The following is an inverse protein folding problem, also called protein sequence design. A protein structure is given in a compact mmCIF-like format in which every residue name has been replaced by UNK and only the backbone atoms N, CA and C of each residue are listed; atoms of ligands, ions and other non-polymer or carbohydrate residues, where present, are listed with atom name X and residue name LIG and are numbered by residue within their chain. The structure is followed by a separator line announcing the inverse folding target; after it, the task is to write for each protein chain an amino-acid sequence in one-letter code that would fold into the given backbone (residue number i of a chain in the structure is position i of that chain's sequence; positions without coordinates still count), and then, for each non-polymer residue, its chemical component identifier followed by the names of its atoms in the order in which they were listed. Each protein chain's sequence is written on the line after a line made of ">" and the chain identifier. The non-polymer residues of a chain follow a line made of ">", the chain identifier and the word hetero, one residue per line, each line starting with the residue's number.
data_IF_800315974331
#
_entry.id   IF_800315974331
#
_cell.length_a   1.000
_cell.length_b   1.000
_cell.length_c   1.000
_cell.angle_alpha   90.00
_cell.angle_beta   90.00
_cell.angle_gamma   90.00
#
_symmetry.space_group_name_H-M   'P 1'
#
loop_
_entity.id
_entity.type
_entity.pdbx_description
1 polymer ?
#
# COMPACT_ATOMS: atom_id res chain seq x y z
N UNK A 1 11.54 -3.82 -12.99
CA UNK A 1 11.41 -2.54 -14.03
C UNK A 1 11.70 -1.37 -12.79
N UNK A 2 11.97 0.13 -12.60
CA UNK A 2 12.18 0.53 -11.70
C UNK A 2 10.67 1.71 -12.13
N UNK A 3 10.12 1.90 -10.69
CA UNK A 3 8.88 2.69 -10.95
C UNK A 3 9.25 4.18 -11.35
N UNK A 4 8.14 4.73 -12.04
CA UNK A 4 8.79 6.19 -12.55
C UNK A 4 7.98 7.02 -11.85
N UNK A 5 8.62 8.26 -11.13
CA UNK A 5 8.18 9.52 -10.21
C UNK A 5 6.46 9.61 -10.11
N UNK A 6 6.27 9.88 -10.76
CA UNK A 6 4.51 9.76 -11.39
C UNK A 6 4.47 8.36 -10.76
N UNK A 7 4.24 7.28 -10.87
CA UNK A 7 3.85 6.13 -10.27
C UNK A 7 4.02 6.02 -9.14
N UNK A 8 5.26 6.66 -8.04
CA UNK A 8 5.27 6.30 -7.01
C UNK A 8 4.09 7.98 -6.20
N UNK A 9 4.01 8.91 -7.01
CA UNK A 9 3.54 10.01 -6.79
C UNK A 9 2.10 9.51 -6.47
N UNK A 10 1.34 8.97 -7.61
CA UNK A 10 0.11 8.48 -7.68
C UNK A 10 0.11 7.13 -6.60
N UNK A 11 0.69 6.70 -5.82
CA UNK A 11 0.53 5.61 -5.25
C UNK A 11 0.76 5.98 -4.03
N UNK A 12 1.61 6.94 -3.29
CA UNK A 12 1.34 7.39 -2.09
C UNK A 12 0.07 8.35 -1.85
N UNK A 13 0.01 9.36 -2.93
CA UNK A 13 -1.48 10.08 -2.83
C UNK A 13 -2.80 8.74 -2.15
N UNK A 14 -2.73 7.69 -3.24
CA UNK A 14 -3.78 7.07 -2.85
C UNK A 14 -3.72 6.45 -1.70
N UNK A 15 -2.62 5.66 -1.51
CA UNK A 15 -2.41 4.88 -0.08
C UNK A 15 -2.67 5.84 1.31
N UNK A 16 -1.99 7.18 0.85
CA UNK A 16 -2.22 8.51 2.45
C UNK A 16 -3.87 8.44 2.43
N UNK A 17 -4.71 8.78 1.35
CA UNK A 17 -6.15 8.34 1.50
C UNK A 17 -6.43 7.25 2.34
N UNK A 18 -6.50 5.93 1.49
CA UNK A 18 -6.70 4.87 2.30
C UNK A 18 -6.54 4.81 3.68
N UNK A 19 -5.14 4.75 4.00
CA UNK A 19 -4.61 4.44 5.51
C UNK A 19 -5.12 5.30 6.54
N UNK A 20 -5.97 6.96 6.01
CA UNK A 20 -6.35 7.45 7.17
C UNK A 20 -7.91 7.16 7.04
N UNK A 21 -8.65 6.35 5.97
CA UNK A 21 -10.07 5.85 5.94
C UNK A 21 -9.90 4.46 7.16
N UNK A 22 -9.36 3.32 6.44
CA UNK A 22 -8.76 2.31 7.40
C UNK A 22 -7.78 2.78 8.87
N UNK A 23 -7.57 3.24 9.44
CA UNK A 23 -6.63 3.60 10.23
C UNK A 23 -5.84 3.05 10.09
N UNK A 24 -4.94 2.94 9.31
CA UNK A 24 -3.29 2.47 9.21
C UNK A 24 -1.94 3.48 9.40
N UNK A 25 -1.14 2.42 9.19
CA UNK A 25 -0.04 2.90 9.02
C UNK A 25 0.71 2.47 7.65
N UNK A 26 1.69 3.03 7.05
CA UNK A 26 2.47 2.93 6.00
C UNK A 26 3.26 2.38 6.56
N UNK A 27 4.17 1.05 5.30
CA UNK A 27 5.25 0.22 6.63
C UNK A 27 6.24 0.49 4.98
N UNK A 28 5.82 0.40 3.73
CA UNK A 28 7.18 0.29 2.97
C UNK A 28 6.16 0.46 1.51
N UNK A 29 7.13 0.90 0.51
CA UNK A 29 6.57 0.61 -0.75
C UNK A 29 7.05 -0.32 -1.43
N UNK A 30 6.58 -1.99 -2.10
CA UNK A 30 6.97 -2.60 -3.04
C UNK A 30 6.83 -2.96 -3.99
N UNK A 31 7.67 -4.17 -4.75
CA UNK A 31 7.19 -4.26 -6.29
C UNK A 31 6.42 -5.86 -6.15
N UNK A 32 5.64 -6.11 -6.25
CA UNK A 32 4.87 -7.69 -6.52
C UNK A 32 5.66 -8.01 -7.77
N UNK A 33 5.91 -9.74 -7.39
CA UNK A 33 6.56 -10.75 -8.58
C UNK A 33 6.04 -10.50 -10.22
N UNK A 34 4.26 -10.04 -9.67
CA UNK A 34 3.71 -9.81 -11.25
C UNK A 34 4.13 -8.43 -11.68
N UNK A 35 5.44 -7.24 -10.91
CA UNK A 35 5.67 -6.28 -11.05
C UNK A 35 4.98 -4.65 -10.80
N UNK A 36 3.82 -5.33 -10.42
CA UNK A 36 2.45 -4.45 -9.73
C UNK A 36 3.49 -3.29 -8.64
N UNK A 37 3.36 -2.32 -8.67
CA UNK A 37 3.65 -1.75 -7.18
C UNK A 37 2.87 -1.03 -6.63
N UNK A 38 3.18 -1.57 -5.61
CA UNK A 38 1.84 -1.70 -4.13
C UNK A 38 2.58 -0.46 -2.87
N UNK A 39 1.47 -0.46 -2.22
CA UNK A 39 2.07 0.20 -0.80
C UNK A 39 1.40 -0.69 0.08
N UNK A 40 2.98 -0.81 1.18
CA UNK A 40 2.07 -1.95 2.32
C UNK A 40 1.64 -1.59 3.51
N UNK A 41 0.31 -1.71 3.79
CA UNK A 41 -0.63 -0.66 5.20
C UNK A 41 -0.58 -1.98 6.52
N UNK A 42 -0.17 -1.46 7.46
CA UNK A 42 -0.44 -1.88 8.33
C UNK A 42 -1.98 -1.60 9.26
N UNK A 43 -2.97 -2.19 9.53
CA UNK A 43 -3.88 -2.02 10.27
C UNK A 43 -3.79 -1.45 11.66
N UNK A 44 -4.17 -0.58 12.22
CA UNK A 44 -3.77 0.27 13.90
C UNK A 44 -4.56 -1.11 14.51
N UNK A 45 -5.56 -1.10 14.47
CA UNK A 45 -6.74 -1.97 15.55
C UNK A 45 -5.92 -3.26 15.72
N UNK A 46 -5.06 -4.09 14.53
CA UNK A 46 -4.44 -4.79 15.19
C UNK A 46 -3.42 -5.27 14.61
N UNK A 47 -2.19 -4.82 15.68
CA UNK A 47 -0.57 -4.65 15.30
C UNK A 47 -0.17 -5.54 15.61
N UNK A 48 -0.60 -6.45 16.12
CA UNK A 48 -0.20 -8.07 16.30
C UNK A 48 -0.64 -9.04 15.45
N UNK A 49 -1.88 -8.91 14.89
CA UNK A 49 -2.24 -9.65 13.84
C UNK A 49 -1.02 -9.29 12.60
N UNK A 50 0.00 -10.31 11.99
CA UNK A 50 0.33 -9.59 10.95
C UNK A 50 -0.04 -9.50 9.44
N UNK A 51 -1.45 -9.16 9.42
CA UNK A 51 -2.37 -8.45 8.56
C UNK A 51 -1.27 -7.31 7.81
N UNK A 52 -1.24 -7.45 6.58
CA UNK A 52 -0.94 -7.06 5.74
C UNK A 52 -1.96 -6.30 4.77
N UNK A 53 -1.85 -5.38 4.15
CA UNK A 53 -2.79 -4.46 3.09
C UNK A 53 -1.98 -4.31 2.27
N UNK A 54 -1.66 -4.74 1.06
CA UNK A 54 -1.36 -4.43 -0.04
C UNK A 54 -2.50 -3.17 -0.91
N UNK A 55 -1.40 -1.99 -1.58
CA UNK A 55 -2.83 -1.18 -2.33
C UNK A 55 -1.76 -0.76 -3.57
N UNK A 56 -2.64 -1.10 -4.61
CA UNK A 56 -1.76 -0.78 -5.87
C UNK A 56 -2.13 0.73 -6.35
N UNK A 57 -1.82 1.06 -7.73
CA UNK A 57 -1.71 1.94 -8.20
C UNK A 57 -3.48 2.24 -8.29
N UNK A 58 -4.26 1.75 -8.69
CA UNK A 58 -5.75 1.78 -9.33
C UNK A 58 -6.65 2.02 -7.44
N UNK A 59 -5.91 1.66 -6.41
CA UNK A 59 -6.51 1.62 -5.07
C UNK A 59 -7.12 0.32 -4.52
N UNK A 60 -6.90 -0.93 -5.38
CA UNK A 60 -7.04 -1.84 -5.33
C UNK A 60 -6.73 -2.64 -4.20
N UNK A 61 -7.30 -3.05 -3.28
CA UNK A 61 -6.82 -3.79 -1.89
C UNK A 61 -6.76 -5.64 -1.81
N UNK A 62 -5.12 -6.07 -1.21
CA UNK A 62 -5.06 -7.39 -1.51
C UNK A 62 -4.61 -7.69 0.36
N UNK A 63 -5.67 -8.57 0.76
CA UNK A 63 -4.94 -8.99 1.92
C UNK A 63 -4.22 -10.03 2.10
N UNK A 64 -3.24 -10.19 2.83
CA UNK A 64 -2.33 -11.38 3.39
C UNK A 64 -2.45 -11.36 4.58
#
# INVERSE_FOLDING_TARGET
>A
MEPTPEQLRTLYVTGRQLTAQLKSFIRLIDILPNRDLCIVIQPRQFPDQRMIVYIDLNGDTEYV
#
